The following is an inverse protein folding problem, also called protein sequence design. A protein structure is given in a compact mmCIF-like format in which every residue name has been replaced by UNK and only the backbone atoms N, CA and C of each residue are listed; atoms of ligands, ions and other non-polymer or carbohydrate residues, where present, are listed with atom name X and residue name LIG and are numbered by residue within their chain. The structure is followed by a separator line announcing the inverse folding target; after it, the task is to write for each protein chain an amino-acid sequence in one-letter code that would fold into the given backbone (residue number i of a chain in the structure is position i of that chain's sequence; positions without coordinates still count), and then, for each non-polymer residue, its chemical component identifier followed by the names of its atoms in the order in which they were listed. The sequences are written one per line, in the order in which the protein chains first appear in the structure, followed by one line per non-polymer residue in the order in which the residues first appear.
data_IF_309519817559
#
_entry.id   IF_309519817559
#
_cell.length_a   1.000
_cell.length_b   1.000
_cell.length_c   1.000
_cell.angle_alpha   90.00
_cell.angle_beta   90.00
_cell.angle_gamma   90.00
#
_symmetry.space_group_name_H-M   'P 1'
#
loop_
_entity.id
_entity.type
_entity.pdbx_description
1 polymer ?
#
# COMPACT_ATOMS: atom_id res chain seq x y z
N UNK A 1 -8.15 7.61 9.64
CA UNK A 1 -6.36 7.56 9.66
C UNK A 1 -5.93 6.73 10.52
N UNK A 2 -5.13 5.62 10.12
CA UNK A 2 -4.43 4.44 10.87
C UNK A 2 -3.65 3.43 9.67
N UNK A 3 -2.45 2.92 10.33
CA UNK A 3 -1.84 1.81 9.08
C UNK A 3 -1.90 0.99 10.03
N UNK A 4 -2.46 -0.45 8.94
CA UNK A 4 -1.62 -1.69 10.11
C UNK A 4 -0.45 -1.88 9.71
N UNK A 5 0.55 -2.36 11.12
CA UNK A 5 1.44 -2.37 11.27
C UNK A 5 2.05 -3.93 12.18
N UNK A 6 2.53 -4.96 11.72
CA UNK A 6 3.35 -5.74 12.02
C UNK A 6 4.56 -6.03 12.13
N UNK A 7 5.10 -6.33 13.10
CA UNK A 7 6.54 -7.20 13.08
C UNK A 7 6.84 -8.12 12.58
N UNK A 8 8.48 -7.83 11.39
CA UNK A 8 8.67 -9.01 10.72
C UNK A 8 10.03 -9.27 10.97
N UNK A 9 10.42 -10.33 11.76
CA UNK A 9 11.25 -11.06 11.77
C UNK A 9 11.90 -12.45 11.25
N UNK A 10 10.86 -13.06 10.25
CA UNK A 10 11.17 -13.69 8.98
C UNK A 10 12.77 -13.69 8.50
N UNK A 11 13.38 -12.51 8.51
CA UNK A 11 14.99 -12.74 8.87
C UNK A 11 16.03 -13.61 9.52
N UNK A 12 15.39 -13.66 10.83
CA UNK A 12 15.83 -14.90 11.50
C UNK A 12 15.06 -15.88 11.61
N UNK A 13 14.27 -15.85 11.95
CA UNK A 13 12.66 -16.95 11.98
C UNK A 13 12.31 -17.42 10.45
N UNK A 14 12.46 -16.96 9.45
CA UNK A 14 12.10 -17.91 8.26
C UNK A 14 10.84 -17.27 8.18
N UNK A 15 9.98 -18.03 7.66
CA UNK A 15 8.56 -17.99 7.07
C UNK A 15 7.61 -17.61 8.82
N UNK A 16 7.63 -17.85 9.18
CA UNK A 16 7.14 -18.49 10.91
C UNK A 16 7.20 -16.88 11.54
N UNK A 17 8.25 -15.94 10.86
CA UNK A 17 8.55 -14.87 11.61
C UNK A 17 7.85 -13.67 10.45
N UNK A 18 6.93 -13.97 9.39
CA UNK A 18 6.09 -13.35 8.99
C UNK A 18 4.39 -13.62 8.76
N UNK A 19 4.17 -14.33 9.51
CA UNK A 19 2.85 -14.88 9.96
C UNK A 19 1.93 -13.79 10.33
N UNK A 20 2.32 -12.71 11.08
CA UNK A 20 1.81 -11.59 11.68
C UNK A 20 1.23 -10.78 10.26
N UNK A 21 2.52 -10.38 9.70
CA UNK A 21 2.24 -9.81 8.53
C UNK A 21 1.43 -10.11 6.98
N UNK A 22 1.38 -11.55 7.52
CA UNK A 22 0.83 -12.25 6.29
C UNK A 22 -1.12 -12.06 6.44
N UNK A 23 -1.13 -12.50 8.03
CA UNK A 23 -2.66 -12.42 8.67
C UNK A 23 -3.12 -10.71 8.27
N UNK A 24 -2.16 -10.04 8.50
CA UNK A 24 -2.53 -8.50 8.75
C UNK A 24 -2.67 -8.06 7.05
N UNK A 25 -1.90 -8.76 6.05
CA UNK A 25 -2.47 -8.47 4.84
C UNK A 25 -3.20 -8.97 4.11
N UNK A 26 -3.96 -10.38 4.45
CA UNK A 26 -5.39 -10.98 4.37
C UNK A 26 -6.11 -10.44 4.74
N UNK A 27 -6.43 -9.95 5.61
CA UNK A 27 -7.31 -9.08 6.23
C UNK A 27 -7.93 -7.77 5.63
N UNK A 28 -6.36 -6.99 4.99
CA UNK A 28 -6.63 -6.24 4.11
C UNK A 28 -7.35 -6.38 2.99
N UNK A 29 -6.77 -7.33 2.13
CA UNK A 29 -7.47 -8.03 1.14
C UNK A 29 -9.16 -8.08 1.07
N UNK A 30 -9.20 -8.41 2.44
CA UNK A 30 -10.84 -8.95 2.86
C UNK A 30 -11.96 -7.22 2.86
N UNK A 31 -11.25 -6.31 2.38
CA UNK A 31 -11.60 -4.85 2.64
C UNK A 31 -11.84 -4.42 1.26
N UNK A 32 -13.12 -3.59 1.03
CA UNK A 32 -13.28 -2.86 -0.04
C UNK A 32 -12.23 -1.68 -0.31
N UNK A 33 -11.67 -1.35 -1.57
CA UNK A 33 -11.03 -0.51 -1.75
C UNK A 33 -11.44 0.62 -2.49
N UNK A 34 -11.24 2.02 -2.34
CA UNK A 34 -11.68 2.98 -3.39
C UNK A 34 -10.15 3.89 -4.50
N UNK A 35 -9.73 2.15 -4.83
CA UNK A 35 -8.53 2.68 -5.65
C UNK A 35 -8.78 3.85 -7.22
N UNK A 36 -7.81 4.89 -7.04
CA UNK A 36 -8.63 5.91 -7.55
C UNK A 36 -6.92 6.06 -8.56
N UNK A 37 -7.17 6.30 -9.89
CA UNK A 37 -5.83 6.41 -10.79
C UNK A 37 -5.01 8.16 -10.10
N UNK A 38 -3.90 8.21 -9.53
CA UNK A 38 -3.55 10.01 -9.91
C UNK A 38 -4.22 10.54 -9.83
N UNK A 39 -4.24 10.39 -11.55
CA UNK A 39 -4.66 11.52 -12.44
C UNK A 39 -5.14 10.46 -14.01
N UNK A 40 -5.85 10.81 -14.49
CA UNK A 40 -6.39 10.42 -15.87
C UNK A 40 -5.43 11.07 -16.85
N UNK A 41 -5.66 10.33 -17.67
CA UNK A 41 -4.30 10.04 -19.25
C UNK A 41 -4.49 11.16 -20.72
N UNK A 42 -5.55 12.32 -20.10
CA UNK A 42 -5.82 13.14 -21.32
C UNK A 42 -5.26 14.69 -20.33
N UNK A 43 -4.74 14.36 -18.98
CA UNK A 43 -3.98 15.51 -18.18
C UNK A 43 -2.65 15.68 -19.03
N UNK A 44 -2.67 17.13 -19.41
CA UNK A 44 -1.39 17.76 -19.94
C UNK A 44 -0.11 17.27 -18.65
N UNK A 45 1.29 16.73 -19.47
CA UNK A 45 2.28 16.48 -19.03
C UNK A 45 2.74 17.10 -17.99
N UNK A 46 2.88 18.61 -17.73
CA UNK A 46 3.19 18.98 -17.10
C UNK A 46 2.57 19.42 -15.31
N UNK A 47 0.89 19.14 -16.35
CA UNK A 47 -0.31 19.13 -14.60
C UNK A 47 0.38 17.28 -13.90
N UNK A 48 0.79 16.57 -14.64
CA UNK A 48 1.02 15.28 -14.44
C UNK A 48 2.02 15.50 -12.84
N UNK A 49 3.66 16.36 -13.75
CA UNK A 49 4.44 16.27 -13.14
C UNK A 49 3.84 17.11 -11.60
N UNK A 50 3.28 18.00 -11.91
CA UNK A 50 2.81 18.98 -10.69
C UNK A 50 1.95 18.07 -9.75
N UNK A 51 0.79 17.07 -10.27
CA UNK A 51 0.16 16.24 -9.39
C UNK A 51 0.97 15.64 -8.61
N UNK A 52 2.02 14.70 -9.02
CA UNK A 52 2.60 13.92 -8.45
C UNK A 52 3.76 14.58 -7.01
N UNK A 53 4.07 15.80 -7.27
CA UNK A 53 5.00 16.43 -6.63
C UNK A 53 4.19 17.33 -5.23
N UNK A 54 2.67 17.04 -5.56
CA UNK A 54 1.85 17.68 -4.50
C UNK A 54 0.96 17.06 -3.90
N UNK A 55 1.28 15.59 -3.94
CA UNK A 55 0.01 14.74 -3.01
C UNK A 55 1.23 14.36 -2.16
#
# INVERSE_FOLDING_TARGET
AGARCAMSTHWADGGDGALELADAVKEACEEENEFNYLYPLEMKLIDRVNKIAKV
#
